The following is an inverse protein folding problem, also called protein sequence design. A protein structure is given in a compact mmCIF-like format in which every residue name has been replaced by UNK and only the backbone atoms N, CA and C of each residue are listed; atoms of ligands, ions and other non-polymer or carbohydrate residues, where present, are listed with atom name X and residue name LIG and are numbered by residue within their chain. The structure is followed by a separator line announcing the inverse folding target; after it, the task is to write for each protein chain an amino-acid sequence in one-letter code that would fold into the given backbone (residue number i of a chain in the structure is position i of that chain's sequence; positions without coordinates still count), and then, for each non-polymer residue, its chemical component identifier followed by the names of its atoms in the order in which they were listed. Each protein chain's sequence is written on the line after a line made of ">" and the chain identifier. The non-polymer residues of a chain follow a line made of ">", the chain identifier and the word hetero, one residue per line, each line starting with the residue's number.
data_IF_754208370139
#
_entry.id   IF_754208370139
#
_cell.length_a   1.000
_cell.length_b   1.000
_cell.length_c   1.000
_cell.angle_alpha   90.00
_cell.angle_beta   90.00
_cell.angle_gamma   90.00
#
_symmetry.space_group_name_H-M   'P 1'
#
loop_
_entity.id
_entity.type
_entity.pdbx_description
1 polymer ?
#
# COMPACT_ATOMS: atom_id res chain seq x y z
N UNK A 1 -16.68 35.60 35.05
CA UNK A 1 -16.15 35.86 33.89
C UNK A 1 -16.20 34.62 32.68
N UNK A 2 -16.44 34.84 31.55
CA UNK A 2 -17.77 33.62 30.55
C UNK A 2 -17.14 32.33 30.44
N UNK A 3 -18.38 31.61 30.20
CA UNK A 3 -17.88 30.19 29.45
C UNK A 3 -18.68 30.93 28.16
N UNK A 4 -17.29 30.81 27.02
CA UNK A 4 -17.63 30.88 25.10
C UNK A 4 -16.51 30.25 24.80
N UNK A 5 -16.82 29.65 24.28
CA UNK A 5 -15.75 28.52 23.33
C UNK A 5 -15.79 27.16 22.83
N UNK A 6 -17.05 26.60 23.62
CA UNK A 6 -17.50 25.26 22.73
C UNK A 6 -18.60 24.92 22.20
N UNK A 7 -18.92 26.21 21.54
CA UNK A 7 -20.44 25.71 20.73
C UNK A 7 -20.06 26.36 19.06
N UNK A 8 -18.77 26.72 19.11
CA UNK A 8 -18.71 27.25 17.19
C UNK A 8 -18.48 26.11 16.53
N UNK A 9 -18.05 25.04 16.82
CA UNK A 9 -17.44 24.19 15.98
C UNK A 9 -18.17 23.22 15.76
N UNK A 10 -19.29 23.04 16.24
CA UNK A 10 -20.95 21.98 15.82
C UNK A 10 -21.43 23.19 14.94
N UNK A 11 -21.54 24.48 14.94
CA UNK A 11 -22.63 25.46 13.43
C UNK A 11 -21.61 25.09 12.43
N UNK A 12 -20.13 25.28 12.23
CA UNK A 12 -19.83 25.23 11.09
C UNK A 12 -19.49 24.51 9.81
N UNK A 13 -19.98 22.91 11.06
CA UNK A 13 -20.22 21.74 9.92
C UNK A 13 -21.87 21.52 9.27
N UNK A 14 -22.86 22.11 10.09
CA UNK A 14 -24.36 22.21 9.45
C UNK A 14 -23.96 23.26 8.32
N UNK A 15 -22.91 24.51 8.12
CA UNK A 15 -22.75 25.00 6.82
C UNK A 15 -22.36 24.74 5.91
N UNK A 16 -21.09 23.39 6.01
CA UNK A 16 -20.74 22.84 5.00
C UNK A 16 -21.03 21.76 4.51
N UNK A 17 -22.05 21.18 5.65
CA UNK A 17 -23.27 19.90 5.05
C UNK A 17 -24.02 20.81 3.84
N UNK A 18 -24.65 22.15 3.96
CA UNK A 18 -25.62 22.29 3.22
C UNK A 18 -25.00 22.95 2.28
N UNK A 19 -23.42 23.44 1.99
CA UNK A 19 -23.04 23.55 0.80
C UNK A 19 -22.56 22.58 0.12
N UNK A 20 -21.84 20.81 0.37
CA UNK A 20 -21.91 19.71 -0.11
C UNK A 20 -23.63 19.47 -0.92
N UNK A 21 -24.56 19.71 -0.09
CA UNK A 21 -25.78 19.35 -0.98
C UNK A 21 -26.09 19.97 -2.24
N UNK A 22 -25.85 21.13 -2.34
CA UNK A 22 -26.05 22.25 -3.51
C UNK A 22 -25.57 22.02 -4.49
N UNK A 23 -23.94 21.24 -4.51
CA UNK A 23 -22.99 20.65 -5.73
C UNK A 23 -23.54 19.16 -6.20
N UNK A 24 -23.61 18.20 -5.24
CA UNK A 24 -24.40 17.24 -6.19
C UNK A 24 -25.62 17.08 -6.98
N UNK A 25 -26.22 18.02 -6.91
CA UNK A 25 -27.52 18.45 -7.39
C UNK A 25 -27.59 18.24 -9.31
N UNK A 26 -26.52 18.42 -10.09
CA UNK A 26 -25.76 18.95 -11.11
C UNK A 26 -25.43 17.83 -12.39
N UNK A 27 -25.52 16.40 -11.49
CA UNK A 27 -25.20 15.71 -12.77
C UNK A 27 -25.83 14.48 -12.92
N UNK A 28 -27.17 14.82 -13.69
CA UNK A 28 -28.02 14.35 -14.49
C UNK A 28 -27.38 13.14 -15.66
N UNK A 29 -27.00 11.91 -15.42
CA UNK A 29 -26.48 11.17 -16.73
C UNK A 29 -27.13 9.81 -15.94
N UNK A 30 -27.28 9.25 -17.75
CA UNK A 30 -28.74 8.17 -17.76
C UNK A 30 -27.87 6.60 -17.21
N UNK A 31 -28.97 5.95 -17.10
CA UNK A 31 -29.25 5.00 -16.29
C UNK A 31 -28.19 3.61 -17.01
N UNK A 32 -27.66 3.39 -17.65
CA UNK A 32 -26.71 2.82 -18.08
C UNK A 32 -25.22 3.11 -17.64
N UNK A 33 -24.91 4.39 -17.79
CA UNK A 33 -24.15 5.22 -17.66
C UNK A 33 -23.71 5.01 -15.71
N UNK A 34 -24.19 5.26 -14.75
CA UNK A 34 -24.32 5.19 -13.65
C UNK A 34 -23.65 4.10 -12.81
N UNK A 35 -23.79 2.94 -13.04
CA UNK A 35 -23.63 1.67 -12.45
C UNK A 35 -22.10 1.20 -12.75
N UNK A 36 -21.47 1.72 -14.14
CA UNK A 36 -20.16 1.91 -14.10
C UNK A 36 -19.73 2.95 -13.41
N UNK A 37 -20.10 4.30 -13.38
CA UNK A 37 -19.63 5.37 -12.46
C UNK A 37 -19.88 5.04 -11.49
N UNK A 38 -20.69 4.49 -10.65
CA UNK A 38 -20.73 3.98 -8.83
C UNK A 38 -19.87 2.77 -8.63
N UNK A 39 -19.82 1.87 -9.40
CA UNK A 39 -18.66 0.80 -9.47
C UNK A 39 -17.15 1.34 -9.29
N UNK A 40 -16.73 2.24 -10.66
CA UNK A 40 -15.51 2.98 -10.01
C UNK A 40 -15.41 3.48 -9.18
N UNK A 41 -16.53 4.84 -8.51
CA UNK A 41 -16.30 5.54 -7.31
C UNK A 41 -15.84 4.47 -6.22
N UNK A 42 -16.92 3.36 -5.75
CA UNK A 42 -16.40 2.50 -5.08
C UNK A 42 -15.42 1.62 -4.67
N UNK A 43 -14.45 1.29 -6.22
CA UNK A 43 -13.22 0.86 -6.12
C UNK A 43 -12.18 2.02 -5.93
N UNK A 44 -12.44 3.06 -6.41
CA UNK A 44 -11.50 4.08 -5.83
C UNK A 44 -11.79 4.37 -4.31
N UNK A 45 -12.84 4.19 -3.87
CA UNK A 45 -12.98 4.81 -2.40
C UNK A 45 -12.00 3.67 -1.85
N UNK A 46 -12.55 2.23 -2.31
CA UNK A 46 -11.41 1.04 -1.44
C UNK A 46 -10.11 1.49 -1.66
N UNK A 47 -9.35 1.57 -2.52
CA UNK A 47 -8.03 2.21 -2.77
C UNK A 47 -7.30 3.38 -1.87
N UNK A 48 -8.21 4.36 -2.20
CA UNK A 48 -7.85 5.43 -1.33
C UNK A 48 -7.72 5.43 -0.01
N UNK A 49 -8.45 4.79 0.82
CA UNK A 49 -8.77 4.27 2.11
C UNK A 49 -7.60 3.04 2.61
N UNK A 50 -7.44 2.27 1.40
CA UNK A 50 -6.38 1.49 2.18
C UNK A 50 -5.47 2.12 2.00
N UNK A 51 -5.10 3.22 0.89
CA UNK A 51 -3.63 3.94 0.70
C UNK A 51 -3.17 5.05 2.07
N UNK A 52 -4.61 5.38 2.69
CA UNK A 52 -4.65 6.32 4.03
C UNK A 52 -4.26 5.34 4.83
N UNK A 53 -4.61 4.53 5.56
CA UNK A 53 -4.80 3.61 6.33
C UNK A 53 -2.97 2.57 6.30
N UNK A 54 -2.49 2.66 5.09
CA UNK A 54 -0.94 2.26 4.74
C UNK A 54 -0.09 3.13 5.60
N UNK A 55 -0.90 4.59 4.56
CA UNK A 55 0.22 5.71 5.45
C UNK A 55 0.14 5.72 6.48
N UNK A 56 -1.12 5.91 7.65
CA UNK A 56 -1.00 5.69 8.94
C UNK A 56 -0.31 4.83 9.73
N UNK A 57 -0.01 3.73 9.11
CA UNK A 57 0.46 2.83 10.11
C UNK A 57 2.17 2.25 9.74
N UNK A 58 2.52 2.88 8.17
CA UNK A 58 3.79 2.85 8.04
C UNK A 58 4.20 4.29 8.10
N UNK A 59 3.86 5.72 7.77
CA UNK A 59 4.57 6.94 7.75
C UNK A 59 5.09 7.22 9.37
N UNK A 60 5.75 8.78 9.38
CA UNK A 60 5.26 9.38 10.48
C UNK A 60 4.61 10.35 10.46
N UNK A 61 4.35 10.76 11.12
CA UNK A 61 2.76 12.06 12.05
C UNK A 61 2.99 12.77 10.72
N UNK A 62 3.97 13.55 10.60
CA UNK A 62 4.14 14.98 9.56
C UNK A 62 4.14 14.37 7.95
N UNK A 63 4.25 12.86 7.47
CA UNK A 63 4.23 12.41 6.49
C UNK A 63 2.65 12.05 6.03
N UNK A 64 2.03 11.52 7.41
CA UNK A 64 0.72 11.25 6.48
C UNK A 64 -0.22 12.15 5.89
N UNK A 65 -0.91 11.84 4.74
CA UNK A 65 -1.54 13.16 4.24
C UNK A 65 -2.33 13.61 4.67
N UNK A 66 -2.94 14.82 4.59
CA UNK A 66 -4.57 15.23 5.25
C UNK A 66 -5.33 14.92 4.50
N UNK A 67 -6.41 14.27 4.77
CA UNK A 67 -7.74 13.80 3.84
C UNK A 67 -8.52 14.12 3.48
N UNK A 68 -8.61 15.66 3.87
CA UNK A 68 -9.30 16.26 2.43
C UNK A 68 -8.17 16.89 2.01
N UNK A 69 -7.14 17.31 1.40
CA UNK A 69 -6.29 17.15 0.66
C UNK A 69 -6.11 15.62 -0.45
N UNK A 70 -6.10 14.93 0.04
CA UNK A 70 -6.08 13.48 -0.43
C UNK A 70 -7.17 13.10 -0.95
N UNK A 71 -8.88 13.20 -0.69
CA UNK A 71 -9.99 13.25 -0.93
C UNK A 71 -9.40 13.44 -2.85
N UNK A 72 -9.33 15.13 -2.75
CA UNK A 72 -9.49 16.01 -4.07
C UNK A 72 -8.54 15.72 -4.59
N UNK A 73 -7.59 15.80 -4.34
CA UNK A 73 -5.93 15.15 -5.15
C UNK A 73 -5.44 14.01 -6.18
N UNK A 74 -6.75 13.10 -5.19
CA UNK A 74 -7.03 11.64 -5.68
C UNK A 74 -8.06 11.40 -7.22
N UNK A 75 -8.31 12.55 -7.03
CA UNK A 75 -9.71 12.78 -8.01
C UNK A 75 -10.49 11.27 -7.81
N UNK A 76 -10.86 10.87 -7.01
CA UNK A 76 -11.44 9.39 -5.99
C UNK A 76 -13.10 10.08 -6.93
N UNK A 77 -13.85 10.76 -6.16
CA UNK A 77 -14.72 12.17 -6.32
C UNK A 77 -15.66 11.12 -4.97
N UNK A 78 -15.18 10.71 -4.07
CA UNK A 78 -15.71 10.68 -2.60
C UNK A 78 -15.30 11.46 -1.54
N UNK A 79 -16.21 11.71 -0.24
CA UNK A 79 -15.86 12.70 0.44
C UNK A 79 -15.01 12.39 1.21
N UNK A 80 -14.58 12.98 2.22
CA UNK A 80 -13.93 12.75 3.58
C UNK A 80 -14.54 11.41 4.47
N UNK A 81 -15.64 11.77 4.45
CA UNK A 81 -17.04 10.54 5.25
C UNK A 81 -16.75 9.49 4.42
N UNK A 82 -17.19 9.35 3.19
CA UNK A 82 -17.35 8.08 2.67
C UNK A 82 -15.77 7.17 3.08
N UNK A 83 -14.86 8.30 2.51
CA UNK A 83 -13.45 7.11 2.70
C UNK A 83 -13.23 7.03 4.65
N UNK A 84 -13.52 7.63 5.08
CA UNK A 84 -14.08 7.75 7.05
C UNK A 84 -14.07 6.08 7.25
N UNK A 85 -15.58 6.09 6.50
CA UNK A 85 -16.42 4.94 6.60
C UNK A 85 -15.93 3.85 6.05
N UNK A 86 -15.53 4.01 4.91
CA UNK A 86 -14.63 2.68 4.23
C UNK A 86 -13.54 2.28 4.83
N UNK A 87 -12.28 2.95 5.39
CA UNK A 87 -11.35 2.73 5.94
C UNK A 87 -11.80 2.20 6.96
N UNK A 88 -13.17 2.50 8.22
CA UNK A 88 -13.68 1.42 9.10
C UNK A 88 -13.94 -0.28 8.82
N UNK A 89 -15.04 -0.01 7.67
CA UNK A 89 -15.40 -1.20 7.35
C UNK A 89 -13.55 -2.10 6.87
N UNK A 90 -13.08 -1.73 6.17
CA UNK A 90 -11.73 -2.15 5.94
C UNK A 90 -11.34 -2.73 7.39
N UNK A 91 -10.40 -1.82 8.17
CA UNK A 91 -10.41 -2.78 9.36
C UNK A 91 -11.55 -3.71 10.16
N UNK A 92 -12.09 -3.40 10.06
CA UNK A 92 -13.42 -4.44 11.04
C UNK A 92 -12.95 -6.13 10.02
N UNK A 93 -12.94 -5.86 9.02
CA UNK A 93 -12.55 -7.09 7.78
C UNK A 93 -11.06 -7.29 7.97
N UNK A 94 -10.44 -6.89 8.23
CA UNK A 94 -8.92 -7.27 8.34
C UNK A 94 -9.04 -7.56 10.24
N UNK A 95 -10.20 -7.77 11.05
CA UNK A 95 -9.98 -7.82 12.12
C UNK A 95 -8.98 -6.94 12.82
N UNK A 96 -9.19 -5.55 12.40
CA UNK A 96 -8.12 -4.61 13.17
C UNK A 96 -6.75 -5.28 13.08
N UNK A 97 -6.29 -6.46 12.26
CA UNK A 97 -4.85 -6.76 12.37
C UNK A 97 -4.11 -6.18 10.93
N UNK A 98 -3.19 -5.54 11.30
CA UNK A 98 -2.71 -4.74 9.88
C UNK A 98 -0.91 -5.03 10.32
N UNK A 99 -0.88 -6.15 11.02
CA UNK A 99 0.34 -6.58 11.30
C UNK A 99 1.11 -7.78 10.20
N UNK A 100 0.36 -7.91 9.28
CA UNK A 100 0.65 -9.04 8.31
C UNK A 100 1.46 -8.47 7.27
N UNK A 101 2.45 -9.43 7.47
CA UNK A 101 3.84 -9.55 6.76
C UNK A 101 3.78 -9.48 4.87
N UNK A 102 4.49 -8.40 4.37
CA UNK A 102 4.20 -8.20 2.65
C UNK A 102 5.38 -8.80 2.27
N UNK A 103 5.06 -9.19 1.07
CA UNK A 103 6.54 -9.97 -0.17
C UNK A 103 7.45 -9.09 0.27
N UNK A 104 7.74 -7.27 0.26
CA UNK A 104 8.43 -6.43 0.70
C UNK A 104 9.25 -6.70 2.13
N UNK A 105 8.65 -7.02 2.74
CA UNK A 105 9.58 -7.15 3.93
C UNK A 105 10.45 -8.60 3.97
N UNK A 106 9.36 -10.06 3.58
CA UNK A 106 10.40 -10.69 2.90
C UNK A 106 11.51 -10.61 2.10
N UNK A 107 11.50 -10.13 1.37
CA UNK A 107 12.63 -9.27 0.02
C UNK A 107 13.62 -8.68 0.93
N UNK A 108 13.45 -7.97 2.18
CA UNK A 108 14.82 -7.52 2.88
C UNK A 108 15.05 -8.36 3.78
N UNK A 109 14.65 -9.52 4.03
CA UNK A 109 15.21 -10.25 4.99
C UNK A 109 15.64 -11.30 3.87
N UNK A 110 15.22 -11.76 2.87
CA UNK A 110 16.07 -12.73 2.09
C UNK A 110 17.48 -12.09 1.29
N UNK A 111 17.11 -10.95 0.56
CA UNK A 111 18.23 -10.17 0.82
C UNK A 111 19.52 -9.95 1.72
N UNK A 112 19.40 -10.37 2.69
CA UNK A 112 20.07 -9.57 3.60
C UNK A 112 20.81 -10.65 4.18
N UNK A 113 20.03 -12.01 4.36
CA UNK A 113 20.85 -13.12 4.91
C UNK A 113 21.83 -13.32 2.99
N UNK A 114 20.76 -13.37 1.90
CA UNK A 114 21.88 -13.54 0.82
C UNK A 114 22.85 -12.84 1.18
N UNK A 115 23.12 -11.63 1.21
CA UNK A 115 24.43 -11.09 0.98
C UNK A 115 25.04 -11.11 2.48
N UNK A 116 24.74 -11.76 3.77
CA UNK A 116 25.50 -12.10 4.89
C UNK A 116 26.08 -13.53 4.84
N UNK A 117 25.57 -13.99 3.77
CA UNK A 117 25.52 -15.64 4.07
C UNK A 117 26.66 -15.63 2.74
N UNK A 118 26.67 -14.86 1.85
CA UNK A 118 27.88 -14.69 0.49
C UNK A 118 28.24 -13.24 0.45
N UNK A 119 28.99 -12.61 0.90
CA UNK A 119 29.92 -11.53 0.25
C UNK A 119 30.09 -11.33 -0.59
N UNK A 120 30.79 -12.82 -1.30
CA UNK A 120 30.78 -12.55 -2.77
C UNK A 120 30.29 -12.00 -3.92
N UNK A 121 29.04 -12.04 -3.24
CA UNK A 121 27.45 -11.07 -4.10
C UNK A 121 28.27 -9.67 -3.96
N UNK A 122 28.54 -9.10 -3.12
CA UNK A 122 29.21 -7.73 -3.48
C UNK A 122 29.95 -7.61 -4.34
N UNK A 123 30.83 -8.53 -4.20
CA UNK A 123 32.25 -8.32 -5.67
C UNK A 123 31.37 -8.72 -7.12
N UNK A 124 30.32 -10.01 -7.36
CA UNK A 124 29.77 -10.12 -8.44
C UNK A 124 29.33 -9.16 -8.72
N UNK A 125 28.14 -8.24 -7.93
CA UNK A 125 27.29 -7.03 -8.49
C UNK A 125 28.41 -5.96 -8.89
N UNK A 126 28.70 -5.71 -10.37
CA UNK A 126 29.74 -5.01 -11.04
C UNK A 126 29.48 -3.45 -11.36
N UNK A 127 28.53 -3.03 -10.47
CA UNK A 127 27.86 -1.75 -10.42
C UNK A 127 27.43 -1.02 -9.60
N UNK A 128 26.76 -1.79 -8.63
CA UNK A 128 25.52 -1.30 -7.91
C UNK A 128 25.90 -1.56 -6.24
N UNK A 129 25.64 -0.74 -5.29
CA UNK A 129 25.68 -0.97 -3.71
C UNK A 129 24.30 -1.92 -3.70
N UNK A 130 24.43 -2.80 -2.04
CA UNK A 130 23.26 -3.46 -1.78
C UNK A 130 21.96 -2.99 -1.87
N UNK A 131 22.37 -1.50 -0.93
CA UNK A 131 20.79 -0.49 -1.26
C UNK A 131 20.30 -0.60 -2.47
N UNK A 132 21.19 0.08 -3.57
CA UNK A 132 20.73 0.48 -4.69
C UNK A 132 19.91 -0.97 -5.32
N UNK A 133 20.75 -2.42 -5.46
CA UNK A 133 20.55 -3.72 -5.67
C UNK A 133 19.09 -4.04 -5.15
N UNK A 134 18.69 -3.65 -3.92
CA UNK A 134 17.96 -3.71 -2.72
C UNK A 134 16.20 -2.85 -3.52
N UNK A 135 17.40 -1.60 -3.75
CA UNK A 135 15.61 -0.95 -4.43
C UNK A 135 15.37 -1.26 -5.64
N UNK A 136 16.12 -2.06 -6.75
CA UNK A 136 15.56 -2.44 -8.39
C UNK A 136 14.72 -3.77 -7.61
N UNK A 137 15.37 -4.96 -6.73
CA UNK A 137 14.27 -5.79 -6.48
C UNK A 137 12.92 -5.15 -5.85
N UNK A 138 12.87 -4.40 -4.95
CA UNK A 138 11.75 -3.66 -4.97
C UNK A 138 10.97 -3.16 -5.79
N UNK A 139 11.61 -2.46 -6.80
CA UNK A 139 10.78 -1.74 -7.95
C UNK A 139 10.09 -2.96 -8.77
N UNK A 140 10.88 -4.30 -8.88
CA UNK A 140 10.39 -5.65 -10.03
C UNK A 140 9.51 -6.01 -8.71
N UNK A 141 9.66 -6.38 -7.98
CA UNK A 141 8.52 -6.91 -6.98
C UNK A 141 7.24 -6.02 -6.60
N UNK A 142 7.36 -4.75 -6.81
CA UNK A 142 6.21 -4.15 -6.84
C UNK A 142 5.07 -4.08 -8.19
N UNK A 143 6.34 -4.10 -9.15
CA UNK A 143 5.70 -4.95 -10.53
C UNK A 143 4.91 -5.70 -10.93
N UNK A 144 5.55 -6.79 -10.47
CA UNK A 144 4.52 -8.53 -10.06
C UNK A 144 3.62 -8.44 -8.91
N UNK A 145 3.70 -7.08 -8.20
CA UNK A 145 2.55 -7.13 -7.28
C UNK A 145 1.06 -6.43 -8.19
N UNK A 146 1.74 -5.69 -9.19
CA UNK A 146 0.28 -5.34 -9.64
C UNK A 146 0.13 -6.82 -10.63
N UNK A 147 -0.04 -7.51 -11.00
CA UNK A 147 -0.32 -8.55 -11.74
C UNK A 147 -1.27 -9.41 -10.84
N UNK A 148 -2.39 -9.59 -10.84
CA UNK A 148 -3.05 -10.24 -10.40
C UNK A 148 -3.33 -12.24 -10.61
N UNK A 149 -2.31 -12.79 -11.47
CA UNK A 149 -1.88 -13.59 -11.36
C UNK A 149 -0.79 -14.09 -10.31
N UNK A 150 -0.15 -12.89 -9.96
CA UNK A 150 1.31 -13.21 -8.80
C UNK A 150 0.89 -12.81 -7.48
N UNK A 151 -0.66 -12.57 -7.38
CA UNK A 151 -0.95 -12.41 -6.03
C UNK A 151 -1.63 -13.91 -5.35
N UNK A 152 -1.90 -14.71 -6.27
CA UNK A 152 -2.25 -15.96 -5.57
C UNK A 152 -1.34 -16.71 -4.82
N UNK A 153 0.28 -16.16 -5.11
CA UNK A 153 1.03 -17.05 -4.70
C UNK A 153 1.31 -16.07 -3.05
N UNK A 154 2.13 -16.67 -2.03
CA UNK A 154 2.45 -16.62 -1.07
C UNK A 154 3.44 -15.45 -0.91
N UNK A 155 3.66 -14.22 -0.41
CA UNK A 155 4.37 -13.15 -0.71
C UNK A 155 5.46 -13.47 -0.46
N UNK A 156 5.91 -14.53 0.58
CA UNK A 156 7.61 -14.96 0.80
C UNK A 156 8.01 -15.97 -0.04
N UNK A 157 6.88 -16.53 -0.64
CA UNK A 157 7.30 -17.15 -2.36
C UNK A 157 7.33 -16.39 -3.33
N UNK A 158 7.05 -15.46 -3.60
CA UNK A 158 7.13 -14.25 -4.34
C UNK A 158 8.82 -13.18 -4.78
N UNK A 159 8.80 -13.40 -3.02
CA UNK A 159 10.08 -12.55 -3.10
C UNK A 159 11.28 -13.83 -2.71
N UNK A 160 10.77 -15.13 -2.39
CA UNK A 160 12.32 -15.62 -2.71
C UNK A 160 12.50 -15.80 -4.17
N UNK A 161 11.48 -16.19 -5.22
CA UNK A 161 11.04 -16.33 -6.01
C UNK A 161 12.32 -14.92 -7.21
N UNK A 162 11.82 -14.15 -6.80
CA UNK A 162 12.35 -12.65 -7.04
C UNK A 162 13.71 -12.62 -6.37
N UNK A 163 14.29 -13.16 -5.02
CA UNK A 163 15.84 -13.33 -5.02
C UNK A 163 16.69 -14.11 -5.90
N UNK A 164 16.26 -15.43 -6.08
CA UNK A 164 16.59 -16.75 -6.50
C UNK A 164 17.18 -16.23 -7.58
N UNK A 165 16.01 -15.71 -8.51
CA UNK A 165 16.04 -15.83 -10.02
C UNK A 165 17.53 -14.42 -10.23
N UNK A 166 17.61 -13.62 -9.46
CA UNK A 166 18.49 -12.48 -9.29
C UNK A 166 19.66 -13.22 -8.96
N UNK A 167 20.00 -13.66 -7.81
CA UNK A 167 21.08 -15.17 -7.32
C UNK A 167 21.54 -15.79 -8.64
N UNK A 168 20.75 -16.26 -9.23
CA UNK A 168 21.27 -17.40 -10.50
C UNK A 168 21.98 -16.39 -11.87
N UNK A 169 21.32 -15.16 -11.89
CA UNK A 169 22.86 -14.55 -13.19
C UNK A 169 23.68 -14.21 -12.06
N UNK A 170 24.61 -14.22 -11.38
CA UNK A 170 25.61 -13.72 -10.01
C UNK A 170 26.52 -15.22 -9.65
N UNK A 171 25.89 -16.01 -9.04
CA UNK A 171 26.65 -16.87 -8.60
C UNK A 171 26.16 -18.33 -8.94
N UNK A 172 27.05 -18.92 -9.35
CA UNK A 172 26.62 -20.49 -9.63
C UNK A 172 26.34 -21.49 -8.67
N UNK A 173 26.50 -21.41 -7.57
CA UNK A 173 26.23 -21.99 -6.24
C UNK A 173 24.81 -21.36 -5.94
N UNK A 174 24.11 -20.54 -6.75
CA UNK A 174 22.89 -19.98 -6.54
C UNK A 174 21.66 -21.03 -5.91
N UNK A 175 21.63 -22.24 -5.93
CA UNK A 175 20.52 -23.28 -5.39
C UNK A 175 20.42 -23.08 -3.87
N UNK A 176 21.62 -23.83 -3.56
CA UNK A 176 22.10 -24.19 -2.04
C UNK A 176 21.51 -22.72 -1.42
N UNK A 177 21.98 -21.82 -2.11
CA UNK A 177 21.18 -20.55 -0.92
C UNK A 177 20.25 -20.28 -0.80
N UNK A 178 19.12 -20.54 -2.51
CA UNK A 178 17.82 -20.55 -2.12
C UNK A 178 17.16 -21.49 -1.28
N UNK A 179 17.79 -22.98 -1.24
CA UNK A 179 17.53 -23.89 0.04
C UNK A 179 17.72 -23.18 1.14
N UNK A 180 18.39 -22.78 1.51
CA UNK A 180 19.22 -22.41 2.90
C UNK A 180 17.71 -20.84 3.50
N UNK A 181 17.65 -20.43 2.15
CA UNK A 181 16.82 -19.20 2.08
C UNK A 181 15.14 -19.45 2.55
N UNK A 182 15.01 -20.84 1.83
CA UNK A 182 13.48 -21.25 2.00
C UNK A 182 13.36 -21.98 3.15
N UNK A 183 14.36 -23.12 3.89
CA UNK A 183 14.20 -23.55 4.72
C UNK A 183 14.22 -22.63 6.39
N UNK A 184 14.64 -21.35 6.14
CA UNK A 184 14.56 -19.82 6.79
C UNK A 184 13.67 -18.83 7.15
N UNK A 185 12.71 -19.36 5.54
CA UNK A 185 11.37 -19.17 5.34
C UNK A 185 9.54 -19.60 6.23
N UNK A 186 10.43 -21.04 6.22
CA UNK A 186 9.22 -21.77 6.66
C UNK A 186 9.50 -22.02 8.29
N UNK A 187 9.94 -21.42 9.05
CA UNK A 187 10.50 -21.58 10.59
C UNK A 187 9.38 -20.30 10.84
#
# INVERSE_FOLDING_TARGET
>A
MTPRHHCEAYSSAGQEEEEEEEEEKVSGRGRGEGLHASLRKYLSCIAISCFFLAAKTVEEDERIPVLKVLARDSFCGCSSSEILRMERIILDKLNWDLHTSTPLDFLHIFHAIAVSTRPQLLFSLPKLSPSQHLAVLTKQLLHCMACSQLLQFKGSMLALAMVSLEMEKLIPDWLPLTIELLQKAQM
#
